data_IF_280598660412
#
_entry.id   IF_280598660412
#
_cell.length_a   1.000
_cell.length_b   1.000
_cell.length_c   1.000
_cell.angle_alpha   90.00
_cell.angle_beta   90.00
_cell.angle_gamma   90.00
#
_symmetry.space_group_name_H-M   'P 1'
#
loop_
_entity.id
_entity.type
_entity.pdbx_description
1 polymer ?
#
# COMPACT_ATOMS: atom_id res chain seq x y z
N UNK A 1 13.61 -17.60 9.25
CA UNK A 1 13.16 -17.33 9.00
C UNK A 1 12.38 -16.75 9.02
N UNK A 2 12.38 -16.72 8.59
CA UNK A 2 12.12 -16.25 7.55
C UNK A 2 10.76 -15.63 8.28
N UNK A 3 10.95 -15.24 8.67
CA UNK A 3 9.86 -14.59 9.28
C UNK A 3 9.71 -13.74 8.77
N UNK A 4 10.14 -12.73 7.68
CA UNK A 4 9.88 -11.73 7.45
C UNK A 4 8.24 -11.58 7.67
N UNK A 5 7.98 -10.75 8.24
CA UNK A 5 6.23 -10.42 8.50
C UNK A 5 6.22 -9.14 7.69
N UNK A 6 5.69 -9.30 6.88
CA UNK A 6 5.35 -7.79 5.51
C UNK A 6 4.61 -7.25 6.49
N UNK A 7 4.58 -6.05 6.70
CA UNK A 7 3.68 -5.35 7.36
C UNK A 7 2.08 -5.11 6.54
N UNK A 8 1.29 -5.01 6.56
CA UNK A 8 0.06 -4.19 6.40
C UNK A 8 -1.07 -3.67 6.62
N UNK A 9 -1.07 -2.83 5.47
CA UNK A 9 -2.24 -1.34 5.89
C UNK A 9 -3.26 -2.35 5.36
N UNK A 10 -4.80 -2.25 6.54
CA UNK A 10 -5.72 -2.51 5.79
C UNK A 10 -6.77 -1.21 5.62
N UNK A 11 -6.78 -1.16 4.51
CA UNK A 11 -7.96 0.35 4.07
C UNK A 11 -8.89 0.27 3.88
N UNK A 12 -9.36 -0.87 3.65
CA UNK A 12 -10.34 -1.69 3.12
C UNK A 12 -11.88 -0.96 3.58
N UNK A 13 -12.80 -0.22 2.60
CA UNK A 13 -14.12 0.22 3.93
C UNK A 13 -13.60 1.85 3.34
N UNK A 14 -12.39 2.45 3.16
CA UNK A 14 -12.27 3.76 3.43
C UNK A 14 -12.12 4.55 1.87
N UNK A 15 -12.36 5.59 1.74
CA UNK A 15 -12.65 6.18 0.55
C UNK A 15 -11.55 6.86 0.09
N UNK A 16 -11.38 7.44 -1.32
CA UNK A 16 -10.35 8.22 -1.85
C UNK A 16 -10.87 9.70 -0.53
N UNK A 17 -9.80 10.50 -0.03
CA UNK A 17 -8.42 10.21 -0.77
C UNK A 17 -7.32 9.01 0.32
N UNK A 18 -8.76 8.64 1.80
CA UNK A 18 -7.48 7.88 2.74
C UNK A 18 -6.82 7.25 2.56
N UNK A 19 -7.47 5.94 2.04
CA UNK A 19 -6.08 4.90 1.63
C UNK A 19 -4.68 6.09 1.17
N UNK A 20 -4.70 6.82 0.31
CA UNK A 20 -3.82 7.44 -0.36
C UNK A 20 -2.84 7.89 1.24
N UNK A 21 -3.90 8.79 2.41
CA UNK A 21 -2.97 9.29 3.39
C UNK A 21 -2.60 8.80 4.00
N UNK A 22 -3.08 7.40 4.45
CA UNK A 22 -3.08 6.27 5.28
C UNK A 22 -1.57 5.71 5.55
N UNK A 23 -1.41 5.41 3.94
CA UNK A 23 -0.10 4.96 3.20
C UNK A 23 0.91 6.00 3.28
N UNK A 24 0.97 6.96 3.37
CA UNK A 24 1.78 8.01 3.20
C UNK A 24 2.56 8.31 4.42
N UNK A 25 1.36 8.34 5.11
CA UNK A 25 1.86 8.60 6.61
C UNK A 25 2.46 7.80 6.97
N UNK A 26 2.15 5.88 7.26
CA UNK A 26 3.46 4.98 6.84
C UNK A 26 4.75 5.22 6.62
N UNK A 27 4.64 5.33 5.22
CA UNK A 27 5.80 5.61 4.20
C UNK A 27 6.45 6.57 5.06
N UNK A 28 6.33 7.56 5.96
CA UNK A 28 6.67 8.79 5.97
C UNK A 28 6.79 8.66 7.81
N UNK A 29 6.37 7.69 8.29
CA UNK A 29 6.26 7.80 10.06
C UNK A 29 7.05 6.41 10.52
N UNK A 30 5.77 5.41 10.90
CA UNK A 30 5.85 4.16 11.26
C UNK A 30 6.88 3.11 10.29
N UNK A 31 6.35 3.27 9.51
CA UNK A 31 7.13 2.38 8.39
C UNK A 31 7.93 3.11 7.68
N UNK A 32 8.81 4.02 7.62
CA UNK A 32 9.45 4.46 7.32
C UNK A 32 10.88 3.80 7.10
N UNK A 33 11.14 3.96 5.60
CA UNK A 33 12.47 2.84 5.26
C UNK A 33 11.93 0.93 5.05
N UNK A 34 10.22 1.33 5.55
CA UNK A 34 10.32 -0.41 5.25
C UNK A 34 10.63 -0.90 3.85
N UNK A 35 11.00 -2.41 3.64
CA UNK A 35 11.50 -3.04 2.35
C UNK A 35 9.90 -3.30 1.85
N UNK A 36 9.23 -3.75 2.48
CA UNK A 36 8.30 -4.40 1.56
C UNK A 36 6.70 -3.66 2.72
N UNK A 37 6.03 -3.49 1.74
CA UNK A 37 4.31 -2.85 2.68
C UNK A 37 3.13 -3.29 1.50
N UNK A 38 2.12 -4.03 2.70
CA UNK A 38 0.84 -4.50 1.68
C UNK A 38 -0.10 -3.71 1.67
N UNK A 39 -0.65 -3.16 0.76
CA UNK A 39 -1.97 -2.13 1.20
C UNK A 39 -3.49 -2.83 0.91
N UNK A 40 -4.25 -3.08 1.37
CA UNK A 40 -5.25 -3.64 1.14
C UNK A 40 -6.50 -2.50 0.77
N UNK A 41 -6.86 -2.61 -0.20
CA UNK A 41 -7.86 -1.59 -0.25
C UNK A 41 -9.17 -2.40 -1.26
N UNK A 42 -10.68 -2.08 -0.96
CA UNK A 42 -11.55 -2.12 -1.57
C UNK A 42 -12.19 -1.07 -2.83
N UNK A 43 -11.32 -0.16 -2.91
CA UNK A 43 -11.78 1.13 -3.15
C UNK A 43 -11.01 1.25 -5.06
N UNK A 44 -12.02 0.84 -6.02
CA UNK A 44 -10.39 1.60 -7.27
C UNK A 44 -9.83 2.03 -7.36
N UNK A 45 -10.62 4.02 -7.03
CA UNK A 45 -9.82 4.64 -7.27
C UNK A 45 -8.29 5.14 -6.15
N UNK A 46 -8.03 4.02 -5.45
CA UNK A 46 -6.99 3.97 -4.70
C UNK A 46 -5.65 3.54 -5.38
N UNK A 47 -6.33 2.96 -6.93
CA UNK A 47 -5.55 1.95 -7.24
C UNK A 47 -4.85 3.09 -7.73
N UNK A 48 -5.21 3.90 -8.66
CA UNK A 48 -4.85 5.34 -8.93
C UNK A 48 -3.80 6.64 -8.54
N UNK A 49 -4.23 6.28 -6.78
CA UNK A 49 -3.45 7.33 -6.31
C UNK A 49 -2.39 6.63 -5.40
N UNK A 50 -2.59 6.10 -4.67
CA UNK A 50 -1.28 5.06 -4.17
C UNK A 50 -0.14 5.06 -4.62
N UNK A 51 -0.32 4.29 -5.74
CA UNK A 51 0.83 4.20 -6.56
C UNK A 51 2.26 5.37 -6.96
N UNK A 52 1.53 6.44 -7.46
CA UNK A 52 2.57 7.46 -7.47
C UNK A 52 3.13 8.11 -6.45
N UNK A 53 2.35 8.05 -4.89
CA UNK A 53 3.01 8.53 -4.19
C UNK A 53 4.04 7.48 -3.63
N UNK A 54 3.72 6.27 -3.64
CA UNK A 54 4.73 5.38 -3.34
C UNK A 54 5.85 5.16 -4.49
N UNK A 55 5.66 5.46 -5.70
CA UNK A 55 7.23 5.52 -6.62
C UNK A 55 7.94 6.69 -6.27
N UNK A 56 6.98 7.70 -5.81
CA UNK A 56 7.97 9.32 -5.26
C UNK A 56 8.74 8.72 -4.50
N UNK A 57 8.64 8.20 -3.44
CA UNK A 57 8.97 7.55 -2.21
C UNK A 57 10.20 6.59 -2.46
N UNK A 58 10.19 6.24 -3.71
CA UNK A 58 11.45 5.20 -4.12
C UNK A 58 10.93 3.83 -4.19
N UNK A 59 9.62 3.15 -4.15
CA UNK A 59 8.98 1.80 -4.14
C UNK A 59 8.50 1.75 -5.43
N UNK A 60 8.43 0.23 -5.58
CA UNK A 60 7.70 -0.54 -6.35
C UNK A 60 6.14 -0.89 -6.55
N UNK A 61 5.07 -1.05 -7.03
CA UNK A 61 3.98 -1.25 -6.59
C UNK A 61 3.30 -2.31 -7.39
N UNK A 62 3.22 -3.40 -6.67
CA UNK A 62 2.83 -4.16 -7.69
C UNK A 62 0.85 -4.42 -7.03
N UNK A 63 0.20 -4.67 -8.02
CA UNK A 63 -0.90 -4.69 -7.70
C UNK A 63 -1.64 -6.31 -8.04
N UNK A 64 -2.51 -6.96 -6.98
CA UNK A 64 -3.12 -8.15 -6.93
C UNK A 64 -4.41 -8.36 -6.70
N UNK A 65 -5.00 -8.30 -7.49
CA UNK A 65 -6.83 -8.66 -7.22
C UNK A 65 -7.28 -10.10 -6.46
N UNK A 66 -7.34 -9.59 -5.33
CA UNK A 66 -7.42 -10.70 -4.14
C UNK A 66 -9.30 -11.03 -4.35
N UNK A 67 -9.78 -10.76 -4.79
CA UNK A 67 -11.42 -10.91 -5.26
C UNK A 67 -12.11 -10.32 -5.46
N UNK A 68 -13.49 -10.44 -5.38
CA UNK A 68 -14.11 -9.09 -6.11
C UNK A 68 -14.20 -7.99 -5.64
N UNK A 69 -13.68 -7.22 -6.12
CA UNK A 69 -13.40 -5.58 -5.45
C UNK A 69 -12.52 -5.50 -4.30
N UNK A 70 -11.69 -6.58 -4.15
CA UNK A 70 -10.74 -6.55 -3.31
C UNK A 70 -8.47 -6.52 -4.40
N UNK A 71 -8.43 -5.55 -3.38
CA UNK A 71 -7.11 -5.47 -4.03
C UNK A 71 -6.08 -5.45 -3.04
N UNK A 72 -4.96 -5.86 -3.49
CA UNK A 72 -3.53 -5.91 -2.53
C UNK A 72 -2.40 -5.28 -3.46
N UNK A 73 -1.89 -3.70 -2.81
CA UNK A 73 -0.79 -2.72 -3.20
C UNK A 73 0.00 -3.69 -2.90
N UNK A 74 1.14 -3.96 -3.85
CA UNK A 74 2.51 -4.62 -2.92
C UNK A 74 3.75 -3.94 -3.35
N UNK A 75 4.32 -2.90 -2.11
CA UNK A 75 4.95 -1.80 -2.07
C UNK A 75 6.21 -2.21 -1.80
N UNK A 76 7.34 -2.47 -2.81
CA UNK A 76 8.80 -2.91 -2.53
C UNK A 76 9.38 -2.01 -2.58
N UNK A 77 10.93 -1.75 -2.02
CA UNK A 77 11.25 -0.23 -1.86
C UNK A 77 12.23 -0.66 -2.89
N UNK A 78 13.04 0.37 -3.90
CA UNK A 78 13.93 -0.17 -5.35
C UNK A 78 15.39 -0.33 -4.51
#
# INVERSE_FOLDING_TARGET
MADEQVPVLDVRGEICPYPMMKTNELLDGDQKGVKVLDVLTDHPPALSTVPPQAMKRGYEVEIDELGVSEWRLRLSKI
#
